data_IF_856244412467
#
_entry.id   IF_856244412467
#
_cell.length_a   1.000
_cell.length_b   1.000
_cell.length_c   1.000
_cell.angle_alpha   90.00
_cell.angle_beta   90.00
_cell.angle_gamma   90.00
#
_symmetry.space_group_name_H-M   'P 1'
#
loop_
_entity.id
_entity.type
_entity.pdbx_description
1 polymer ?
#
# COMPACT_ATOMS: atom_id res chain seq x y z
N UNK A 1 22.47 -1.73 4.58
CA UNK A 1 22.60 -0.35 4.06
C UNK A 1 21.38 0.64 4.20
N UNK A 2 21.13 0.84 5.45
CA UNK A 2 20.41 1.89 5.46
C UNK A 2 20.58 3.37 5.26
N UNK A 3 20.45 3.54 3.72
CA UNK A 3 21.26 4.94 3.24
C UNK A 3 20.00 6.12 3.76
N UNK A 4 20.68 7.45 4.00
CA UNK A 4 19.90 8.19 5.00
C UNK A 4 19.06 8.92 4.24
N UNK A 5 17.26 8.72 4.57
CA UNK A 5 16.82 9.62 4.36
C UNK A 5 16.88 10.59 4.03
N UNK A 6 17.15 11.65 2.83
CA UNK A 6 17.83 12.73 2.33
C UNK A 6 16.44 13.40 2.14
N UNK A 7 17.01 14.39 3.51
CA UNK A 7 15.80 15.47 3.67
C UNK A 7 15.70 16.45 2.40
N UNK A 8 16.16 17.07 1.53
CA UNK A 8 16.50 17.89 0.28
C UNK A 8 15.18 17.28 -0.54
N UNK A 9 14.76 16.57 -0.26
CA UNK A 9 13.55 16.55 -1.52
C UNK A 9 12.26 16.98 -0.96
N UNK A 10 11.87 16.80 0.18
CA UNK A 10 10.79 17.46 0.59
C UNK A 10 11.05 18.96 0.34
N UNK A 11 11.82 19.54 0.36
CA UNK A 11 12.07 21.44 0.06
C UNK A 11 11.58 21.56 -1.47
N UNK A 12 12.79 20.16 -2.45
CA UNK A 12 11.91 20.51 -3.89
C UNK A 12 10.38 20.55 -3.93
N UNK A 13 9.68 19.51 -3.23
CA UNK A 13 8.68 19.30 -3.81
C UNK A 13 7.78 20.56 -3.40
N UNK A 14 8.41 21.62 -2.04
CA UNK A 14 7.67 22.75 -1.57
C UNK A 14 7.71 23.41 -2.99
N UNK A 15 9.31 24.00 -3.20
CA UNK A 15 9.41 24.78 -4.29
C UNK A 15 8.56 24.33 -5.45
N UNK A 16 8.54 23.34 -5.89
CA UNK A 16 7.81 23.12 -6.93
C UNK A 16 6.32 23.46 -6.55
N UNK A 17 5.65 23.48 -5.69
CA UNK A 17 4.49 23.36 -4.58
C UNK A 17 3.96 25.13 -5.04
N UNK A 18 5.33 25.63 -4.43
CA UNK A 18 5.45 27.07 -4.51
C UNK A 18 5.19 28.19 -6.17
N UNK A 19 6.09 27.46 -7.06
CA UNK A 19 5.78 27.82 -8.48
C UNK A 19 5.00 27.81 -9.33
N UNK A 20 4.27 26.84 -8.86
CA UNK A 20 2.65 26.11 -9.02
C UNK A 20 1.46 27.43 -9.11
N UNK A 21 1.34 27.81 -7.73
CA UNK A 21 1.16 28.52 -6.90
C UNK A 21 0.98 29.92 -7.43
N UNK A 22 1.99 30.03 -7.83
CA UNK A 22 2.10 31.58 -7.91
C UNK A 22 2.03 31.83 -9.72
N UNK A 23 1.50 30.34 -10.44
CA UNK A 23 1.32 30.73 -11.94
C UNK A 23 2.29 30.19 -12.91
N UNK A 24 3.61 30.27 -12.18
CA UNK A 24 5.24 30.09 -13.27
C UNK A 24 4.80 29.00 -13.76
N UNK A 25 4.83 28.20 -13.27
CA UNK A 25 4.48 26.30 -14.23
C UNK A 25 3.18 26.21 -14.17
N UNK A 26 2.79 25.65 -15.16
CA UNK A 26 1.66 25.16 -15.84
C UNK A 26 1.21 23.36 -14.69
N UNK A 27 0.35 23.20 -14.54
CA UNK A 27 -0.09 21.76 -13.67
C UNK A 27 0.64 20.60 -14.69
N UNK A 28 0.59 20.47 -15.96
CA UNK A 28 1.59 19.51 -16.73
C UNK A 28 2.94 19.74 -16.27
N UNK A 29 3.59 20.68 -16.27
CA UNK A 29 5.12 20.97 -16.07
C UNK A 29 5.23 20.69 -14.51
N UNK A 30 4.85 21.22 -13.54
CA UNK A 30 4.14 20.32 -12.41
C UNK A 30 4.98 19.24 -11.96
N UNK A 31 3.59 18.19 -12.57
CA UNK A 31 3.35 16.91 -12.68
C UNK A 31 4.47 16.24 -12.81
N UNK A 32 5.45 16.76 -14.03
CA UNK A 32 6.31 15.81 -14.68
C UNK A 32 7.23 16.25 -13.89
N UNK A 33 7.47 17.31 -13.08
CA UNK A 33 8.99 17.64 -12.21
C UNK A 33 8.77 17.03 -10.65
N UNK A 34 7.60 16.60 -10.79
CA UNK A 34 7.39 15.91 -9.31
C UNK A 34 7.26 14.43 -9.68
N UNK A 35 6.91 13.70 -10.98
CA UNK A 35 7.83 12.25 -10.84
C UNK A 35 8.81 12.22 -11.34
N UNK A 36 9.84 13.23 -12.17
CA UNK A 36 10.86 13.18 -12.22
C UNK A 36 11.79 13.46 -10.86
N UNK A 37 11.65 13.97 -10.44
CA UNK A 37 12.16 13.78 -8.75
C UNK A 37 11.78 12.44 -7.88
N UNK A 38 10.96 11.56 -8.35
CA UNK A 38 10.82 10.86 -7.28
C UNK A 38 10.70 9.46 -8.32
N UNK A 39 11.58 9.32 -9.27
CA UNK A 39 11.70 8.34 -10.33
C UNK A 39 12.73 7.36 -9.66
N UNK A 40 13.76 7.79 -8.75
CA UNK A 40 14.46 6.62 -7.81
C UNK A 40 14.51 6.68 -6.44
N UNK A 41 13.16 6.72 -6.39
CA UNK A 41 12.49 6.77 -4.80
C UNK A 41 12.88 5.22 -4.21
N UNK A 42 12.93 5.16 -3.20
CA UNK A 42 12.81 3.94 -2.14
C UNK A 42 11.26 3.82 -1.60
N UNK A 43 10.59 2.82 -2.62
CA UNK A 43 9.26 2.94 -2.16
C UNK A 43 8.45 3.17 -3.16
N UNK A 44 8.83 3.19 -4.44
CA UNK A 44 8.28 3.20 -5.85
C UNK A 44 8.00 1.75 -6.17
N UNK A 45 6.53 1.74 -6.90
CA UNK A 45 5.77 0.43 -6.80
C UNK A 45 6.99 -0.20 -7.39
N UNK A 46 6.99 -1.44 -7.01
CA UNK A 46 7.92 -2.71 -7.30
C UNK A 46 7.65 -3.46 -7.33
N UNK A 47 7.87 -4.80 -8.60
CA UNK A 47 7.29 -6.49 -8.49
C UNK A 47 7.41 -6.83 -7.29
N UNK A 48 6.07 -7.46 -6.26
CA UNK A 48 6.41 -8.27 -4.78
C UNK A 48 7.19 -8.91 -5.38
N UNK A 49 8.29 -8.89 -4.34
CA UNK A 49 9.60 -10.39 -4.53
C UNK A 49 8.70 -11.20 -3.65
N UNK A 50 8.53 -12.72 -4.01
CA UNK A 50 7.63 -13.62 -3.23
C UNK A 50 8.94 -14.66 -3.38
N UNK A 51 9.11 -14.89 -2.02
CA UNK A 51 10.05 -15.74 -1.50
C UNK A 51 9.14 -17.12 -0.94
N UNK A 52 9.55 -18.15 -1.69
CA UNK A 52 8.65 -19.08 -1.38
C UNK A 52 8.85 -19.83 0.06
N UNK A 53 10.08 -19.92 0.34
CA UNK A 53 10.12 -20.40 1.48
C UNK A 53 10.37 -19.18 2.97
N UNK A 54 9.60 -18.10 2.35
CA UNK A 54 9.36 -16.81 3.82
C UNK A 54 8.19 -15.57 2.58
N UNK A 55 7.20 -16.33 2.39
CA UNK A 55 6.03 -15.60 2.55
C UNK A 55 6.25 -14.09 3.76
N UNK A 56 6.12 -13.10 3.06
CA UNK A 56 5.51 -11.91 3.57
C UNK A 56 4.14 -13.12 4.87
N UNK A 57 3.89 -12.09 6.46
CA UNK A 57 3.05 -12.50 7.13
C UNK A 57 1.48 -12.50 6.73
N UNK A 58 1.50 -11.02 5.57
CA UNK A 58 0.39 -11.10 5.18
C UNK A 58 -0.25 -11.50 3.76
N UNK A 59 0.56 -12.86 3.62
CA UNK A 59 0.43 -13.64 2.67
C UNK A 59 -0.10 -14.60 2.88
N UNK A 60 -0.40 -14.97 4.15
CA UNK A 60 -0.68 -16.59 4.83
C UNK A 60 -1.96 -16.07 5.18
N UNK A 61 -3.17 -17.22 4.44
CA UNK A 61 -3.64 -17.63 4.97
C UNK A 61 -4.88 -17.54 5.87
N UNK A 62 -4.52 -17.58 7.41
CA UNK A 62 -4.99 -16.35 8.69
C UNK A 62 -4.84 -14.96 8.50
N UNK A 63 -4.06 -14.54 8.34
CA UNK A 63 -3.49 -13.24 8.01
C UNK A 63 -4.61 -12.13 7.31
N UNK A 64 -5.52 -12.79 6.50
CA UNK A 64 -6.61 -11.69 6.31
C UNK A 64 -8.06 -12.81 6.66
N UNK A 65 -8.48 -12.17 7.89
CA UNK A 65 -9.89 -12.07 8.48
C UNK A 65 -11.45 -11.71 7.70
N UNK A 66 -10.89 -11.22 6.03
CA UNK A 66 -11.73 -10.77 5.59
C UNK A 66 -12.13 -12.17 5.15
N UNK A 67 -11.25 -13.52 4.40
CA UNK A 67 -11.90 -14.45 4.18
C UNK A 67 -12.51 -15.67 4.66
N UNK A 68 -12.56 -14.79 6.27
CA UNK A 68 -13.05 -15.61 6.92
C UNK A 68 -14.48 -14.79 7.87
N UNK A 69 -15.04 -14.01 6.73
CA UNK A 69 -16.77 -13.81 7.09
C UNK A 69 -17.38 -14.60 6.46
N UNK A 70 -17.91 -15.44 7.13
CA UNK A 70 -19.70 -15.96 6.57
C UNK A 70 -20.05 -14.90 6.32
N UNK A 71 -20.40 -14.88 4.77
CA UNK A 71 -21.43 -14.56 3.88
C UNK A 71 -22.95 -14.90 5.03
N UNK A 72 -23.02 -13.37 5.22
CA UNK A 72 -24.83 -13.36 6.27
C UNK A 72 -26.14 -14.56 5.93
N UNK A 73 -25.97 -15.95 5.65
CA UNK A 73 -26.64 -16.57 5.00
C UNK A 73 -26.96 -18.04 5.52
N UNK A 74 -25.95 -18.54 6.14
CA UNK A 74 -25.80 -20.01 6.14
C UNK A 74 -24.36 -20.40 7.24
N UNK A 75 -23.70 -19.44 8.50
CA UNK A 75 -23.01 -19.93 9.47
C UNK A 75 -24.16 -20.59 10.87
N UNK A 76 -26.06 -20.13 10.90
CA UNK A 76 -26.05 -21.10 11.57
C UNK A 76 -26.85 -22.78 11.66
N UNK A 77 -26.19 -22.95 10.30
CA UNK A 77 -26.75 -24.59 10.13
C UNK A 77 -25.70 -25.83 10.87
N UNK A 78 -24.65 -24.99 11.47
CA UNK A 78 -23.66 -25.98 12.04
C UNK A 78 -24.00 -25.97 13.35
N UNK A 79 -24.10 -25.90 13.81
CA UNK A 79 -24.76 -25.00 15.37
C UNK A 79 -25.99 -26.06 15.62
N UNK A 80 -27.15 -26.56 14.96
CA UNK A 80 -27.82 -27.51 15.51
C UNK A 80 -27.60 -28.88 15.05
N UNK A 81 -26.56 -29.46 14.48
CA UNK A 81 -26.05 -30.81 14.15
C UNK A 81 -25.55 -30.99 15.16
N UNK A 82 -24.91 -30.43 16.10
CA UNK A 82 -23.85 -30.92 17.38
C UNK A 82 -24.52 -31.07 18.57
N UNK A 83 -25.69 -30.35 18.75
CA UNK A 83 -27.09 -30.59 19.84
C UNK A 83 -27.66 -31.93 20.09
N UNK A 84 -27.65 -32.88 18.94
CA UNK A 84 -28.35 -33.89 19.02
C UNK A 84 -27.51 -35.15 18.89
N UNK A 85 -26.39 -35.31 19.72
CA UNK A 85 -26.14 -36.29 20.30
C UNK A 85 -25.36 -35.76 21.37
N UNK A 86 -26.40 -35.94 22.58
CA UNK A 86 -26.50 -36.27 24.07
C UNK A 86 -28.04 -36.38 24.72
#
# INVERSE_FOLDING_TARGET
>A
MAKLVQGHRRRKLVELIDLHQNGTISWNEFSDAVKSSHETRMGQPKHRTIIAEKPKEEDYFYANPVECFCDMANCSNFIEAHSKTH
#
